data_IF_898703461442
#
_entry.id   IF_898703461442
#
_cell.length_a   1.000
_cell.length_b   1.000
_cell.length_c   1.000
_cell.angle_alpha   90.00
_cell.angle_beta   90.00
_cell.angle_gamma   90.00
#
_symmetry.space_group_name_H-M   'P 1'
#
loop_
_entity.id
_entity.type
_entity.pdbx_description
1 polymer ?
#
# COMPACT_ATOMS: atom_id res chain seq x y z
N UNK A 1 13.68 7.88 3.12
CA UNK A 1 12.01 8.58 4.03
C UNK A 1 11.46 7.28 4.50
N UNK A 2 11.34 7.29 6.09
CA UNK A 2 10.27 6.59 6.38
C UNK A 2 8.88 6.86 5.84
N UNK A 3 8.39 5.46 5.02
CA UNK A 3 6.84 5.75 4.98
C UNK A 3 6.14 4.93 5.69
N UNK A 4 4.91 4.68 5.84
CA UNK A 4 3.63 3.94 6.18
C UNK A 4 3.09 3.94 4.96
N UNK A 5 3.03 2.44 4.48
CA UNK A 5 2.00 2.00 3.37
C UNK A 5 1.10 1.13 4.34
N UNK A 6 -0.12 2.24 3.64
CA UNK A 6 -1.23 1.40 3.57
C UNK A 6 -2.33 1.64 2.21
N UNK A 7 -3.43 0.43 2.76
CA UNK A 7 -4.59 1.09 1.43
C UNK A 7 -5.78 1.13 2.14
N UNK A 8 -6.46 2.23 1.58
CA UNK A 8 -7.90 2.52 1.43
C UNK A 8 -8.77 1.66 2.03
N UNK A 9 -8.59 0.36 1.64
CA UNK A 9 -9.81 -0.81 2.15
C UNK A 9 -8.94 -1.85 2.55
N UNK A 10 -9.70 -2.34 3.48
CA UNK A 10 -9.20 -3.53 4.12
C UNK A 10 -8.38 -4.81 3.12
N UNK A 11 -9.24 -4.81 1.94
CA UNK A 11 -9.12 -6.31 0.82
C UNK A 11 -7.61 -5.72 0.04
N UNK A 12 -7.63 -4.28 0.06
CA UNK A 12 -6.40 -3.49 -0.69
C UNK A 12 -4.80 -4.23 0.21
N UNK A 13 -5.38 -4.16 1.66
CA UNK A 13 -4.42 -4.29 2.20
C UNK A 13 -4.30 -6.06 2.44
N UNK A 14 -5.02 -6.61 2.36
CA UNK A 14 -4.47 -7.89 2.53
C UNK A 14 -3.70 -8.01 1.44
N UNK A 15 -4.67 -7.84 -0.10
CA UNK A 15 -4.25 -8.04 -1.19
C UNK A 15 -2.74 -8.02 -1.77
N UNK A 16 -2.08 -6.76 -1.05
CA UNK A 16 -0.63 -6.29 -0.77
C UNK A 16 0.16 -7.16 0.21
N UNK A 17 -0.48 -7.75 1.51
CA UNK A 17 0.37 -8.56 1.76
C UNK A 17 0.37 -10.17 1.69
N UNK A 18 -0.72 -10.43 0.93
CA UNK A 18 -0.67 -11.77 0.05
C UNK A 18 -0.18 -12.08 -0.76
N UNK A 19 0.53 -11.21 -1.89
CA UNK A 19 1.30 -11.04 -2.55
C UNK A 19 2.55 -11.07 -2.20
N UNK A 20 3.26 -10.61 -1.16
CA UNK A 20 4.70 -10.60 -1.00
C UNK A 20 4.60 -11.54 0.12
N UNK A 21 4.14 -11.94 0.81
CA UNK A 21 3.59 -13.23 1.70
C UNK A 21 3.91 -14.66 0.45
N UNK A 22 3.29 -14.68 -0.34
CA UNK A 22 2.81 -15.81 -1.42
C UNK A 22 4.09 -16.19 -2.19
N UNK A 23 5.08 -15.19 -2.47
CA UNK A 23 6.13 -15.14 -2.88
C UNK A 23 7.48 -15.97 -1.88
N UNK A 24 6.96 -16.48 -0.60
CA UNK A 24 7.61 -16.89 0.30
C UNK A 24 8.00 -18.52 0.40
N UNK A 25 9.23 -18.94 0.30
CA UNK A 25 9.21 -20.03 0.59
C UNK A 25 10.18 -20.92 1.95
N UNK A 26 9.49 -21.33 3.06
CA UNK A 26 7.78 -21.94 2.75
C UNK A 26 7.63 -20.72 3.42
N UNK A 27 5.97 -20.90 2.42
CA UNK A 27 4.64 -19.83 2.86
C UNK A 27 4.44 -19.81 4.62
N UNK A 28 4.37 -18.30 5.15
CA UNK A 28 4.16 -18.31 6.61
C UNK A 28 3.29 -18.49 6.71
N UNK A 29 3.34 -19.15 8.24
CA UNK A 29 1.84 -19.94 8.72
C UNK A 29 1.27 -18.82 9.87
N UNK A 30 2.59 -17.88 10.10
CA UNK A 30 1.66 -17.11 10.87
C UNK A 30 0.46 -15.80 10.78
N UNK A 31 -0.59 -16.06 11.64
CA UNK A 31 -1.76 -15.15 10.97
C UNK A 31 -1.27 -13.88 11.40
N UNK A 32 -1.70 -12.51 10.24
CA UNK A 32 -1.63 -11.52 10.80
C UNK A 32 -2.74 -10.82 10.86
N UNK A 33 -1.79 -9.26 11.47
CA UNK A 33 -2.82 -8.48 12.35
C UNK A 33 -3.22 -7.18 11.28
N UNK A 34 -4.55 -6.85 10.72
CA UNK A 34 -4.98 -5.81 10.29
C UNK A 34 -5.27 -4.85 11.07
N UNK A 35 -4.86 -3.55 10.99
CA UNK A 35 -5.04 -2.56 11.35
C UNK A 35 -5.89 -1.44 10.80
N UNK A 36 -7.09 -1.07 11.58
CA UNK A 36 -7.80 -0.06 10.77
C UNK A 36 -7.48 1.64 11.51
N UNK A 37 -7.06 2.17 10.74
CA UNK A 37 -6.45 3.81 10.99
C UNK A 37 -7.69 4.65 10.87
N UNK A 38 -7.83 5.43 11.78
CA UNK A 38 -7.75 6.88 11.26
C UNK A 38 -7.18 7.99 11.30
N UNK A 39 -6.83 8.69 9.81
CA UNK A 39 -5.81 9.98 9.55
C UNK A 39 -6.29 10.55 9.17
N UNK A 40 -5.13 11.65 9.54
CA UNK A 40 -5.40 12.95 8.84
C UNK A 40 -4.01 13.25 7.67
N UNK A 41 -4.14 14.44 6.72
CA UNK A 41 -2.97 14.27 5.86
C UNK A 41 -3.36 16.24 5.61
N UNK A 42 -2.09 16.71 5.87
CA UNK A 42 -2.44 18.54 5.30
C UNK A 42 -2.18 18.68 3.68
N UNK A 43 -1.09 17.88 3.11
CA UNK A 43 -0.52 18.17 1.76
C UNK A 43 -0.39 16.81 0.99
N UNK A 44 -1.48 16.35 0.70
CA UNK A 44 -1.72 14.94 -0.23
C UNK A 44 -1.68 15.50 -1.80
N UNK A 45 -0.76 14.45 -2.47
CA UNK A 45 -0.91 14.62 -3.80
C UNK A 45 -1.67 12.88 -4.30
N UNK A 46 -2.78 13.04 -5.07
CA UNK A 46 -3.38 12.00 -5.89
C UNK A 46 -3.21 11.88 -7.19
N UNK A 47 -2.66 10.17 -7.34
CA UNK A 47 -2.14 9.99 -8.72
C UNK A 47 -3.10 9.27 -9.12
N UNK A 48 -3.48 9.39 -10.24
CA UNK A 48 -4.44 8.23 -11.09
C UNK A 48 -4.01 7.39 -12.24
N UNK A 49 -4.05 6.68 -12.74
CA UNK A 49 -3.39 5.84 -13.99
C UNK A 49 -3.76 6.69 -14.93
N UNK A 50 -4.16 7.96 -15.42
CA UNK A 50 -4.02 8.75 -16.41
C UNK A 50 -2.56 9.74 -16.07
N UNK A 51 -2.34 9.94 -14.86
CA UNK A 51 -1.13 10.60 -14.29
C UNK A 51 0.43 9.56 -14.79
N UNK A 52 -0.08 8.00 -15.20
CA UNK A 52 0.80 7.25 -15.20
C UNK A 52 1.69 7.50 -16.47
N UNK A 53 1.94 7.51 -17.57
CA UNK A 53 2.58 8.06 -18.84
C UNK A 53 3.37 9.25 -18.42
N UNK A 54 2.65 10.63 -18.22
CA UNK A 54 3.23 12.14 -18.35
C UNK A 54 4.38 11.54 -17.01
N UNK A 55 4.38 10.50 -15.36
CA UNK A 55 4.99 10.52 -14.97
C UNK A 55 6.21 9.40 -14.92
N UNK A 56 6.17 9.00 -16.37
CA UNK A 56 7.15 7.95 -16.71
C UNK A 56 7.08 6.56 -16.29
N UNK A 57 5.55 5.94 -15.98
CA UNK A 57 5.32 4.97 -15.02
C UNK A 57 4.48 3.81 -16.41
N UNK A 58 4.98 3.03 -16.49
CA UNK A 58 4.64 1.49 -17.33
C UNK A 58 3.35 1.22 -16.83
N UNK A 59 2.30 1.29 -17.09
CA UNK A 59 1.01 0.76 -16.83
C UNK A 59 1.11 -1.11 -16.96
N UNK A 60 1.76 -0.87 -18.02
CA UNK A 60 1.64 -2.87 -18.29
C UNK A 60 2.67 -3.38 -17.25
N UNK A 61 3.45 -2.61 -16.87
CA UNK A 61 4.49 -3.19 -15.67
C UNK A 61 4.61 -2.50 -14.05
N UNK A 62 3.27 -1.91 -13.89
CA UNK A 62 2.32 -1.58 -12.84
C UNK A 62 2.83 -2.42 -11.88
N UNK A 63 1.76 -3.77 -12.17
CA UNK A 63 1.67 -5.24 -11.63
C UNK A 63 3.11 -5.47 -10.95
N UNK A 64 4.33 -5.70 -11.59
CA UNK A 64 5.77 -6.08 -11.28
C UNK A 64 6.14 -5.77 -9.80
N UNK A 65 7.40 -6.37 -9.55
CA UNK A 65 7.96 -5.94 -8.52
C UNK A 65 9.33 -4.78 -8.31
N UNK A 66 9.24 -4.42 -10.26
CA UNK A 66 10.14 -3.62 -9.87
C UNK A 66 9.63 -2.01 -9.73
N UNK A 67 10.17 -1.25 -8.46
CA UNK A 67 9.34 -0.29 -8.30
C UNK A 67 10.00 1.03 -8.41
N UNK A 68 11.45 0.77 -9.42
CA UNK A 68 12.14 2.15 -9.00
C UNK A 68 11.56 3.32 -9.79
N UNK A 69 10.58 3.26 -10.59
CA UNK A 69 9.74 4.57 -10.88
C UNK A 69 8.88 4.84 -10.21
N UNK A 70 8.35 4.51 -9.34
CA UNK A 70 7.15 4.69 -8.56
C UNK A 70 7.46 4.98 -7.36
N UNK A 71 8.86 4.73 -6.88
CA UNK A 71 9.50 5.14 -5.74
C UNK A 71 9.84 6.17 -6.15
N UNK A 72 10.87 6.83 -7.17
CA UNK A 72 11.32 7.70 -7.66
C UNK A 72 10.41 9.29 -7.55
N UNK A 73 8.74 8.48 -8.23
CA UNK A 73 7.65 9.74 -7.81
C UNK A 73 7.51 9.65 -6.24
N UNK A 74 7.36 8.89 -5.38
CA UNK A 74 7.48 8.80 -4.02
C UNK A 74 8.06 9.85 -3.56
N UNK A 75 9.68 9.90 -3.76
CA UNK A 75 10.53 10.28 -3.21
C UNK A 75 10.17 11.53 -3.33
N UNK A 76 9.98 11.77 -4.94
CA UNK A 76 9.28 13.27 -5.09
C UNK A 76 8.83 14.28 -4.40
N UNK A 77 7.73 12.99 -4.18
CA UNK A 77 6.28 13.64 -3.65
C UNK A 77 6.63 14.45 -2.16
N UNK A 78 7.42 13.65 -1.75
CA UNK A 78 8.09 13.78 -0.33
C UNK A 78 9.27 14.61 -0.24
N UNK A 79 9.82 15.33 -1.17
CA UNK A 79 10.94 16.21 -1.76
C UNK A 79 9.94 17.55 -1.82
N UNK A 80 8.77 17.70 -2.15
CA UNK A 80 8.13 18.91 -2.18
C UNK A 80 7.25 18.87 -1.04
N UNK A 81 7.59 18.53 0.51
CA UNK A 81 7.12 18.64 1.63
C UNK A 81 5.45 18.03 1.51
N UNK A 82 5.04 17.20 0.47
CA UNK A 82 3.98 16.27 1.34
C UNK A 82 3.90 15.45 2.23
N UNK A 83 3.04 15.42 2.54
CA UNK A 83 2.46 14.20 3.94
C UNK A 83 2.08 13.02 3.61
N UNK A 84 1.27 13.04 2.60
CA UNK A 84 0.85 11.58 1.91
C UNK A 84 0.88 11.70 0.38
N UNK A 85 0.78 10.70 0.09
CA UNK A 85 0.15 10.53 -1.37
C UNK A 85 -0.41 9.24 -1.69
N UNK A 86 -1.78 9.52 -2.33
CA UNK A 86 -3.10 8.82 -2.73
C UNK A 86 -2.46 7.82 -4.14
N UNK A 87 -1.98 6.73 -4.02
CA UNK A 87 -1.67 6.35 -5.78
C UNK A 87 -2.96 4.60 -5.79
N UNK A 88 -2.95 4.00 -6.91
CA UNK A 88 -3.29 3.23 -7.54
C UNK A 88 -3.33 1.99 -6.36
N UNK A 89 -3.87 0.83 -5.83
CA UNK A 89 -3.30 -0.28 -5.73
C UNK A 89 -2.91 -0.84 -7.15
N UNK A 90 -1.98 -1.68 -6.81
CA UNK A 90 -1.20 -2.71 -7.98
C UNK A 90 -2.21 -4.26 -7.94
N UNK A 91 -2.64 -4.13 -6.51
CA UNK A 91 -3.18 -5.66 -5.97
C UNK A 91 -4.69 -6.10 -5.81
N UNK A 92 -5.04 -5.01 -6.04
CA UNK A 92 -6.65 -4.51 -5.79
C UNK A 92 -7.22 -3.32 -6.23
N UNK A 93 -8.85 -3.63 -6.48
CA UNK A 93 -9.12 -2.48 -6.95
C UNK A 93 -9.63 -1.49 -6.09
N UNK A 94 -8.60 -1.21 -5.73
CA UNK A 94 -9.11 0.60 -4.57
C UNK A 94 -7.41 1.12 -4.78
N UNK A 95 -7.41 2.47 -3.84
CA UNK A 95 -6.22 3.33 -4.01
C UNK A 95 -5.80 2.66 -2.56
N UNK A 96 -4.66 3.12 -2.37
CA UNK A 96 -3.38 2.97 -1.32
C UNK A 96 -2.92 4.49 -0.76
N UNK A 97 -2.69 4.17 0.48
CA UNK A 97 -2.44 5.58 1.05
C UNK A 97 -1.01 5.68 1.40
N UNK A 98 0.19 6.83 0.78
CA UNK A 98 1.48 6.60 1.19
C UNK A 98 1.75 7.30 2.31
N UNK A 99 2.19 7.72 3.54
CA UNK A 99 1.88 8.71 4.81
C UNK A 99 3.65 8.93 4.66
N UNK A 100 3.86 10.06 4.55
CA UNK A 100 5.78 10.29 4.94
C UNK A 100 5.57 10.94 6.23
N UNK A 101 6.21 9.20 6.94
CA UNK A 101 6.55 10.20 8.11
C UNK A 101 7.22 11.06 8.79
N UNK A 102 8.08 11.30 8.01
CA UNK A 102 9.06 12.38 7.94
C UNK A 102 8.59 14.01 7.63
N UNK A 103 7.30 14.02 7.47
CA UNK A 103 6.98 15.32 6.83
C UNK A 103 5.30 14.56 7.51
N UNK A 104 5.26 13.78 8.12
CA UNK A 104 3.53 13.77 8.79
C UNK A 104 3.51 14.82 10.03
N UNK A 105 2.58 15.71 10.31
CA UNK A 105 2.48 16.71 11.43
C UNK A 105 2.21 15.86 12.31
N UNK A 106 2.60 15.50 13.74
CA UNK A 106 2.30 15.20 14.86
C UNK A 106 1.27 15.60 15.31
N UNK A 107 0.38 16.86 15.31
CA UNK A 107 -0.84 17.24 15.54
C UNK A 107 -2.14 16.64 14.85
N UNK A 108 -1.81 15.80 13.52
CA UNK A 108 -2.75 15.10 12.93
C UNK A 108 -3.33 13.97 13.58
N UNK A 109 -4.28 13.54 13.14
CA UNK A 109 -4.85 12.14 13.77
C UNK A 109 -4.07 11.09 12.94
N UNK A 110 -3.36 10.07 13.62
CA UNK A 110 -2.91 9.15 13.40
C UNK A 110 -3.02 7.95 14.33
N UNK A 111 -4.06 7.82 14.47
CA UNK A 111 -4.64 6.71 15.48
C UNK A 111 -5.08 5.56 14.85
N UNK A 112 -4.79 4.14 15.63
CA UNK A 112 -5.19 2.63 15.24
C UNK A 112 -7.21 2.91 16.20
N UNK A 113 -7.96 2.80 15.53
CA UNK A 113 -9.26 2.51 15.49
C UNK A 113 -9.96 1.10 15.92
N UNK A 114 -9.02 0.01 15.30
CA UNK A 114 -9.41 -1.44 15.21
C UNK A 114 -8.31 -1.93 14.94
N UNK A 115 -8.36 -3.63 15.69
CA UNK A 115 -7.65 -4.21 14.84
C UNK A 115 -7.99 -5.77 15.18
N UNK A 116 -8.08 -6.35 13.69
CA UNK A 116 -8.05 -8.05 13.79
C UNK A 116 -7.05 -8.84 13.29
N UNK A 117 -7.01 -9.97 14.12
CA UNK A 117 -6.17 -11.03 13.58
C UNK A 117 -6.79 -12.20 12.73
N UNK A 118 -6.04 -12.16 11.61
CA UNK A 118 -6.73 -12.46 9.79
C UNK A 118 -5.22 -13.46 9.44
N UNK A 119 -6.51 -15.17 9.84
CA UNK A 119 -5.31 -15.62 8.97
C UNK A 119 -5.36 -15.39 7.30
N UNK A 120 -4.51 -15.29 6.89
CA UNK A 120 -4.28 -14.67 5.49
C UNK A 120 -4.18 -15.85 4.49
N UNK A 121 -4.13 -17.04 4.56
CA UNK A 121 -3.60 -17.98 4.01
C UNK A 121 -5.21 -18.58 3.28
N UNK A 122 -6.05 -18.84 4.21
CA UNK A 122 -7.05 -19.49 3.60
C UNK A 122 -8.07 -17.96 2.27
N UNK A 123 -7.53 -16.64 2.96
CA UNK A 123 -8.29 -15.34 1.90
C UNK A 123 -7.28 -15.35 0.90
N UNK A 124 -6.01 -15.70 1.18
CA UNK A 124 -4.94 -15.89 -0.05
C UNK A 124 -5.04 -17.03 -1.36
N UNK A 125 -5.55 -17.92 -0.78
CA UNK A 125 -5.72 -19.39 -1.85
C UNK A 125 -7.48 -18.93 -2.56
N UNK A 126 -8.33 -18.16 -1.71
CA UNK A 126 -9.49 -17.93 -1.95
C UNK A 126 -9.63 -16.48 -3.21
N UNK A 127 -8.67 -15.67 -3.36
CA UNK A 127 -8.37 -14.68 -4.09
C UNK A 127 -6.97 -15.09 -4.75
N UNK A 128 -6.61 -16.41 -5.04
CA UNK A 128 -5.47 -16.26 -6.19
C UNK A 128 -4.39 -15.94 -6.17
N UNK A 129 -3.42 -15.20 -4.49
CA UNK A 129 -2.40 -15.14 -4.46
C UNK A 129 -1.56 -15.81 -4.02
N UNK A 130 -2.07 -17.50 -3.54
CA UNK A 130 -1.22 -18.71 -3.41
C UNK A 130 -1.99 -19.58 -4.02
N UNK A 131 -1.31 -20.66 -4.44
CA UNK A 131 -2.02 -22.34 -4.61
C UNK A 131 -2.76 -22.89 -3.69
N UNK A 132 -4.25 -23.34 -4.41
CA UNK A 132 -5.07 -24.13 -3.75
C UNK A 132 -4.38 -25.46 -3.19
N UNK A 133 -4.96 -25.75 -2.18
CA UNK A 133 -4.36 -27.04 -1.48
C UNK A 133 -5.13 -28.56 -2.12
#
# INVERSE_FOLDING_TARGET
MAVLYTSIEREGALAELSFYLGMLTPLPSKPMVIHTLEVETKKTIRITRKDFAPLGIDENKFGDIYYDQTQLVGDAAGFLGCDGLIVPSARWNCDNLVIFSDNHAIDLPMNVVSSETVDWQPWARKNGFIEAE
#
